data_IF_547311051939
#
_entry.id   IF_547311051939
#
_cell.length_a   1.000
_cell.length_b   1.000
_cell.length_c   1.000
_cell.angle_alpha   90.00
_cell.angle_beta   90.00
_cell.angle_gamma   90.00
#
_symmetry.space_group_name_H-M   'P 1'
#
loop_
_entity.id
_entity.type
_entity.pdbx_description
1 polymer ?
#
# COMPACT_ATOMS: atom_id res chain seq x y z
N UNK A 1 11.70 13.27 2.59
CA UNK A 1 13.36 11.26 2.25
C UNK A 1 11.82 10.94 2.74
N UNK A 2 11.78 9.21 2.02
CA UNK A 2 11.16 8.41 2.00
C UNK A 2 11.24 7.64 3.50
N UNK A 3 12.33 7.46 3.62
CA UNK A 3 12.19 7.46 5.11
C UNK A 3 11.53 8.03 6.38
N UNK A 4 10.92 9.36 6.25
CA UNK A 4 10.15 10.60 6.90
C UNK A 4 8.44 9.79 6.89
N UNK A 5 8.59 8.97 5.92
CA UNK A 5 7.20 8.06 6.06
C UNK A 5 6.59 7.08 6.66
N UNK A 6 8.09 6.12 7.81
CA UNK A 6 7.69 5.16 8.02
C UNK A 6 6.61 5.16 9.16
N UNK A 7 7.23 6.21 10.16
CA UNK A 7 6.09 6.52 11.24
C UNK A 7 4.67 6.64 10.98
N UNK A 8 4.57 7.71 9.43
CA UNK A 8 3.12 7.82 9.50
C UNK A 8 2.45 6.61 8.90
N UNK A 9 3.46 5.65 7.88
CA UNK A 9 2.81 4.52 7.79
C UNK A 9 2.83 3.74 8.89
N UNK A 10 3.23 3.67 9.59
CA UNK A 10 3.11 2.59 11.30
C UNK A 10 1.85 3.24 11.82
N UNK A 11 2.02 4.82 12.01
CA UNK A 11 0.81 5.46 12.66
C UNK A 11 -0.89 4.93 12.14
N UNK A 12 -0.85 4.98 10.55
CA UNK A 12 -1.99 4.41 10.09
C UNK A 12 -2.47 3.36 10.39
N UNK A 13 -1.38 2.27 9.54
CA UNK A 13 -1.89 1.28 9.85
C UNK A 13 -2.29 0.83 11.37
N UNK A 14 -1.98 1.27 11.99
CA UNK A 14 -2.00 0.62 13.50
C UNK A 14 -3.57 1.31 13.30
N UNK A 15 -3.92 3.11 13.20
CA UNK A 15 -5.57 2.92 13.15
C UNK A 15 -6.31 2.30 12.60
N UNK A 16 -6.11 1.55 11.34
CA UNK A 16 -7.14 0.13 10.85
C UNK A 16 -6.69 -0.82 11.53
N UNK A 17 -5.99 -1.22 12.90
CA UNK A 17 -5.95 -2.24 13.56
C UNK A 17 -5.00 -3.37 12.77
N UNK A 18 -4.53 -2.93 12.43
CA UNK A 18 -3.01 -4.00 11.33
C UNK A 18 -1.92 -4.02 12.14
N UNK A 19 -1.56 -5.53 12.43
CA UNK A 19 -0.53 -5.94 12.91
C UNK A 19 0.73 -6.05 11.94
N UNK A 20 2.03 -5.75 13.07
CA UNK A 20 3.29 -5.56 12.32
C UNK A 20 3.50 -7.48 11.74
N UNK A 21 2.81 -8.21 12.24
CA UNK A 21 2.72 -10.00 11.35
C UNK A 21 1.41 -9.79 10.67
N UNK A 22 0.84 -8.98 10.41
CA UNK A 22 -0.35 -9.31 9.70
C UNK A 22 0.55 -9.16 7.89
N UNK A 23 -0.24 -9.84 7.00
CA UNK A 23 0.51 -10.46 5.56
C UNK A 23 -0.36 -9.34 5.01
N UNK A 24 0.32 -8.96 4.06
CA UNK A 24 0.42 -7.87 2.95
C UNK A 24 0.83 -8.38 1.75
N UNK A 25 -0.01 -7.67 0.53
CA UNK A 25 0.43 -8.10 -0.61
C UNK A 25 1.12 -6.58 -1.73
N UNK A 26 2.26 -6.56 -1.39
CA UNK A 26 2.98 -5.11 -2.42
C UNK A 26 2.84 -5.46 -4.02
N UNK A 27 2.25 -4.33 -4.48
CA UNK A 27 2.09 -4.37 -6.30
C UNK A 27 2.96 -3.64 -6.47
N UNK A 28 3.79 -3.51 -7.63
CA UNK A 28 4.63 -2.28 -8.28
C UNK A 28 3.89 -2.53 -9.65
N UNK A 29 3.26 -0.97 -9.98
CA UNK A 29 2.25 -1.23 -11.61
C UNK A 29 3.35 -1.37 -12.54
N UNK A 30 4.92 -0.71 -12.33
CA UNK A 30 5.82 -0.78 -13.35
C UNK A 30 6.44 -2.37 -12.90
N UNK A 31 5.97 -3.15 -12.18
CA UNK A 31 6.46 -4.87 -12.35
C UNK A 31 5.33 -5.86 -12.34
N UNK A 32 5.89 -6.81 -13.39
CA UNK A 32 4.80 -7.62 -13.25
C UNK A 32 4.78 -8.64 -12.12
N UNK A 33 5.28 -8.15 -10.85
CA UNK A 33 5.43 -8.38 -9.69
C UNK A 33 4.31 -7.96 -8.79
N UNK A 34 3.61 -9.10 -7.67
CA UNK A 34 3.29 -9.17 -6.42
C UNK A 34 4.08 -9.86 -5.28
N UNK A 35 4.45 -9.03 -4.37
CA UNK A 35 5.44 -9.82 -3.67
C UNK A 35 4.60 -9.72 -2.06
N UNK A 36 4.17 -11.10 -1.55
CA UNK A 36 3.67 -11.40 -0.58
C UNK A 36 4.08 -11.20 0.96
N UNK A 37 4.55 -10.26 2.09
CA UNK A 37 5.12 -10.27 3.06
C UNK A 37 4.78 -9.84 4.14
N UNK A 38 5.11 -9.69 5.37
CA UNK A 38 4.22 -8.93 6.35
C UNK A 38 4.61 -7.66 6.72
N UNK A 39 3.81 -6.93 7.11
CA UNK A 39 4.00 -5.75 7.48
C UNK A 39 5.03 -5.10 7.95
N UNK A 40 5.69 -5.63 8.56
CA UNK A 40 7.24 -5.28 9.29
C UNK A 40 7.86 -5.58 8.28
N UNK A 41 8.64 -6.38 7.81
CA UNK A 41 8.90 -6.61 6.35
C UNK A 41 8.62 -5.63 4.75
N UNK A 42 7.80 -5.15 4.86
CA UNK A 42 7.32 -4.21 4.20
C UNK A 42 7.98 -2.61 4.86
N UNK A 43 7.49 -2.32 6.17
CA UNK A 43 7.90 -1.09 6.73
C UNK A 43 9.35 -1.05 6.80
N UNK A 44 10.53 -1.79 7.16
CA UNK A 44 11.82 -2.18 6.73
C UNK A 44 12.12 -2.32 5.86
N UNK A 45 11.64 -2.42 4.63
CA UNK A 45 12.09 -2.38 3.20
C UNK A 45 11.43 -1.00 2.15
N UNK A 46 10.49 -0.64 2.63
CA UNK A 46 9.95 0.78 2.38
C UNK A 46 10.36 1.28 1.23
N UNK A 47 11.69 2.07 1.80
CA UNK A 47 12.27 2.92 0.99
C UNK A 47 12.68 2.87 0.33
N UNK A 48 13.16 1.62 0.18
CA UNK A 48 14.16 0.77 -1.34
C UNK A 48 13.35 0.25 -2.51
N UNK A 49 12.08 -0.23 -1.87
CA UNK A 49 10.92 -1.19 -2.42
C UNK A 49 10.08 0.72 -3.83
N UNK A 50 10.22 1.64 -2.45
CA UNK A 50 9.66 3.07 -3.55
C UNK A 50 10.57 4.29 -4.10
N UNK A 51 12.02 3.43 -4.37
CA UNK A 51 12.94 4.41 -4.81
C UNK A 51 12.89 4.40 -6.08
N UNK A 52 12.05 3.42 -6.65
CA UNK A 52 11.75 3.44 -8.42
C UNK A 52 10.83 4.38 -8.29
N UNK A 53 10.59 5.32 -9.74
CA UNK A 53 10.12 6.12 -10.34
C UNK A 53 8.60 4.85 -10.78
N UNK A 54 7.34 4.57 -10.07
CA UNK A 54 6.41 4.07 -10.02
C UNK A 54 5.13 3.48 -9.11
N UNK A 55 4.23 3.58 -9.31
CA UNK A 55 2.74 3.69 -8.50
C UNK A 55 2.78 2.23 -7.18
N UNK A 56 3.47 2.24 -6.19
CA UNK A 56 3.48 1.33 -4.94
C UNK A 56 2.08 0.79 -4.62
N UNK A 57 1.28 -0.44 -4.61
CA UNK A 57 0.64 -0.81 -4.15
C UNK A 57 0.56 -1.53 -2.75
N UNK A 58 -0.25 -1.27 -1.51
CA UNK A 58 -0.27 -2.43 -0.14
C UNK A 58 -1.64 -2.65 -0.08
N UNK A 59 -1.80 -3.95 -0.13
CA UNK A 59 -3.08 -4.52 0.10
C UNK A 59 -2.94 -5.69 1.15
N UNK A 60 -4.40 -5.86 1.89
CA UNK A 60 -4.24 -7.00 2.94
C UNK A 60 -5.23 -8.13 1.70
N UNK A 61 -4.49 -9.37 2.34
CA UNK A 61 -5.22 -10.43 1.68
C UNK A 61 -6.76 -10.13 1.58
N UNK A 62 -7.64 -9.45 1.92
CA UNK A 62 -8.77 -9.69 2.55
C UNK A 62 -9.41 -8.43 1.80
N UNK A 63 -8.50 -7.45 1.02
CA UNK A 63 -9.26 -6.04 0.44
C UNK A 63 -9.04 -4.62 0.95
N UNK A 64 -9.69 -5.21 2.61
CA UNK A 64 -10.16 -4.40 3.81
C UNK A 64 -10.13 -3.04 2.99
N UNK A 65 -8.08 -2.89 2.65
CA UNK A 65 -7.85 -1.05 2.61
C UNK A 65 -6.68 -1.55 1.45
N UNK A 66 -6.06 -0.67 1.01
CA UNK A 66 -5.45 -0.10 0.02
C UNK A 66 -4.66 1.04 0.63
N UNK A 67 -3.19 0.95 0.68
CA UNK A 67 -2.03 1.89 0.64
C UNK A 67 -1.90 2.35 -0.69
N UNK A 68 -1.45 3.52 -1.56
CA UNK A 68 -0.96 4.06 -2.65
C UNK A 68 0.02 5.00 -2.37
N UNK A 69 1.44 4.80 -3.04
CA UNK A 69 2.31 5.81 -3.23
C UNK A 69 2.28 5.54 -4.52
N UNK A 70 2.43 7.06 -4.87
CA UNK A 70 2.42 7.55 -6.51
C UNK A 70 3.79 8.00 -6.70
N UNK A 71 4.34 8.13 -8.03
CA UNK A 71 5.48 8.71 -8.59
C UNK A 71 5.69 10.10 -8.26
N UNK A 72 4.53 11.02 -7.71
CA UNK A 72 4.46 12.25 -7.30
C UNK A 72 5.00 12.40 -5.69
N UNK A 73 5.54 10.94 -5.55
CA UNK A 73 6.01 10.91 -4.33
C UNK A 73 4.58 11.46 -3.12
N UNK A 74 3.73 10.86 -3.52
CA UNK A 74 2.12 10.96 -2.44
C UNK A 74 2.01 9.77 -2.21
N UNK A 75 1.60 9.58 -0.79
CA UNK A 75 1.08 8.46 -0.50
C UNK A 75 -0.67 8.97 0.12
N UNK A 76 -1.38 7.89 -0.21
CA UNK A 76 -3.20 7.46 0.34
C UNK A 76 -2.98 6.56 0.52
N UNK A 77 -3.73 6.65 1.43
CA UNK A 77 -4.60 5.35 2.34
C UNK A 77 -5.95 5.54 2.14
N UNK A 78 -7.01 4.33 1.96
CA UNK A 78 -8.43 4.26 1.43
C UNK A 78 -8.53 2.75 2.04
N UNK A 79 -10.04 2.67 2.82
CA UNK A 79 -10.62 1.54 3.31
C UNK A 79 -11.74 1.36 2.18
N UNK A 80 -11.89 0.40 1.69
CA UNK A 80 -12.78 -0.48 1.26
C UNK A 80 -13.98 0.22 1.36
N UNK A 81 -14.41 0.31 2.41
CA UNK A 81 -16.09 0.88 3.21
C UNK A 81 -16.53 1.60 2.98
N UNK A 82 -15.34 2.59 2.46
CA UNK A 82 -15.62 4.37 2.65
C UNK A 82 -15.50 4.45 1.18
N UNK A 83 -14.84 3.65 0.14
CA UNK A 83 -14.79 3.67 -1.07
C UNK A 83 -15.69 4.11 -2.16
N UNK A 84 -16.21 5.62 -2.55
CA UNK A 84 -16.76 5.62 -2.79
C UNK A 84 -17.10 5.16 -4.91
N UNK A 85 -17.67 4.45 -5.22
CA UNK A 85 -17.17 4.25 -6.64
C UNK A 85 -17.92 5.47 -8.00
N UNK A 86 -15.94 5.27 -7.92
CA UNK A 86 -15.81 6.39 -9.12
C UNK A 86 -15.56 5.33 -10.47
N UNK A 87 -16.55 5.77 -10.82
CA UNK A 87 -17.19 5.36 -12.28
C UNK A 87 -17.29 3.82 -12.62
N UNK A 88 -17.80 4.04 -14.20
CA UNK A 88 -18.41 2.46 -14.85
C UNK A 88 -17.16 1.46 -15.16
N UNK A 89 -16.87 0.02 -14.42
CA UNK A 89 -16.76 -0.91 -15.31
C UNK A 89 -17.97 -1.41 -16.21
N UNK A 90 -17.61 -1.42 -18.12
CA UNK A 90 -18.22 -2.23 -18.72
C UNK A 90 -17.46 -4.09 -18.26
N UNK A 91 -18.27 -4.53 -18.35
CA UNK A 91 -18.00 -6.34 -18.03
C UNK A 91 -18.61 -6.39 -19.77
N UNK A 92 -17.42 -6.96 -20.63
CA UNK A 92 -17.80 -7.75 -21.93
C UNK A 92 -17.75 -9.27 -21.46
#
# INVERSE_FOLDING_TARGET
>A
RLVNFRDTLSFWLKGLGVLQDDVVIFVGDGTEIAIKMTVKVFLDCFPIILEQPQHGYLLPVDGRWCLNYTMESRLFLGESSNASATGWIERS
#
